data_IF_658270602762
#
_entry.id   IF_658270602762
#
_cell.length_a   1.000
_cell.length_b   1.000
_cell.length_c   1.000
_cell.angle_alpha   90.00
_cell.angle_beta   90.00
_cell.angle_gamma   90.00
#
_symmetry.space_group_name_H-M   'P 1'
#
loop_
_entity.id
_entity.type
_entity.pdbx_description
1 polymer ?
#
# COMPACT_ATOMS: atom_id res chain seq x y z
N UNK A 1 -3.56 -61.95 52.10
CA UNK A 1 -2.72 -62.59 52.50
C UNK A 1 -1.40 -62.25 51.45
N UNK A 2 -0.79 -61.41 51.79
CA UNK A 2 0.16 -60.06 51.95
C UNK A 2 1.41 -59.89 50.47
N UNK A 3 2.34 -58.52 50.40
CA UNK A 3 2.42 -57.68 50.64
C UNK A 3 2.89 -56.71 50.22
N UNK A 4 2.55 -55.33 50.09
CA UNK A 4 3.10 -54.04 50.13
C UNK A 4 5.00 -53.63 49.23
N UNK A 5 4.59 -52.88 49.08
CA UNK A 5 5.56 -51.67 48.99
C UNK A 5 5.35 -50.65 48.15
N UNK A 6 4.82 -49.12 48.32
CA UNK A 6 4.95 -47.93 47.95
C UNK A 6 5.97 -47.58 49.41
N UNK A 7 7.20 -46.29 49.15
CA UNK A 7 6.71 -45.01 48.62
C UNK A 7 7.94 -44.23 48.04
N UNK A 8 8.04 -43.19 47.56
CA UNK A 8 7.98 -42.03 48.29
C UNK A 8 7.38 -40.88 47.74
N UNK A 9 6.75 -39.46 47.77
CA UNK A 9 6.74 -38.11 47.54
C UNK A 9 7.78 -37.56 48.56
N UNK A 10 8.43 -36.43 47.90
CA UNK A 10 8.63 -35.20 49.08
C UNK A 10 7.47 -34.24 49.50
N UNK A 11 6.99 -33.93 50.00
CA UNK A 11 6.51 -32.89 50.54
C UNK A 11 6.96 -31.88 51.22
N UNK A 12 6.96 -30.68 51.54
CA UNK A 12 7.07 -29.43 52.52
C UNK A 12 6.83 -28.42 51.83
N UNK A 13 5.75 -27.00 51.84
CA UNK A 13 5.11 -26.53 52.89
C UNK A 13 5.83 -25.50 53.27
N UNK A 14 5.32 -24.43 52.86
CA UNK A 14 4.45 -23.66 53.72
C UNK A 14 5.17 -22.49 54.60
N UNK A 15 5.04 -21.18 54.46
CA UNK A 15 5.04 -20.08 55.79
C UNK A 15 4.99 -18.86 55.25
N UNK A 16 4.35 -17.36 54.62
CA UNK A 16 3.36 -17.15 55.56
C UNK A 16 4.47 -15.29 55.84
N UNK A 17 3.17 -14.66 55.70
CA UNK A 17 2.88 -13.33 55.90
C UNK A 17 4.18 -12.42 56.63
N UNK A 18 4.23 -11.23 55.89
CA UNK A 18 4.33 -9.51 56.64
C UNK A 18 3.44 -8.66 56.11
N UNK A 19 2.60 -8.03 56.64
CA UNK A 19 1.93 -6.99 56.69
C UNK A 19 2.09 -5.59 57.00
N UNK A 20 1.57 -4.70 56.26
CA UNK A 20 1.34 -3.17 57.09
C UNK A 20 2.46 -2.20 56.66
N UNK A 21 2.33 -1.12 55.73
CA UNK A 21 1.63 0.15 56.23
C UNK A 21 1.91 0.73 54.77
N UNK A 22 0.40 1.67 54.71
CA UNK A 22 0.08 2.64 55.01
C UNK A 22 0.62 4.29 54.46
N UNK A 23 0.21 4.77 53.66
CA UNK A 23 0.05 5.80 52.97
C UNK A 23 -1.07 6.13 52.32
N UNK A 24 -1.94 7.38 52.73
CA UNK A 24 -2.98 8.35 51.75
C UNK A 24 -1.73 9.08 51.39
N UNK A 25 -1.88 9.35 49.97
CA UNK A 25 -1.81 10.65 49.73
C UNK A 25 -2.60 11.46 48.89
N UNK A 26 -3.64 12.23 48.82
CA UNK A 26 -4.75 13.41 48.50
C UNK A 26 -3.47 14.19 48.12
N UNK A 27 -3.86 14.34 46.67
CA UNK A 27 -3.76 15.68 45.88
C UNK A 27 -3.65 16.00 44.55
N UNK A 28 -4.45 16.32 43.86
CA UNK A 28 -4.65 17.33 43.02
C UNK A 28 -3.83 16.71 41.17
N UNK A 29 -4.61 15.71 40.69
CA UNK A 29 -4.16 16.45 39.01
C UNK A 29 -5.18 17.64 38.74
N UNK A 30 -4.02 18.29 38.17
CA UNK A 30 -4.98 19.61 37.36
C UNK A 30 -5.23 19.10 35.88
N UNK A 31 -6.79 18.70 35.85
CA UNK A 31 -6.86 19.23 33.79
C UNK A 31 -6.18 20.40 33.74
N UNK A 32 -5.94 20.72 32.44
CA UNK A 32 -5.98 21.94 31.72
C UNK A 32 -6.01 21.46 30.03
N UNK A 33 -7.49 21.80 30.56
CA UNK A 33 -8.65 22.14 29.32
C UNK A 33 -8.64 23.66 29.20
N UNK A 34 -7.96 24.36 27.94
CA UNK A 34 -8.32 26.02 27.97
C UNK A 34 -8.84 26.08 26.67
N UNK A 35 -10.24 25.82 26.44
CA UNK A 35 -11.11 26.82 25.73
C UNK A 35 -11.67 27.80 26.80
N UNK A 36 -11.63 28.80 26.10
CA UNK A 36 -12.30 30.11 26.66
C UNK A 36 -12.64 30.96 25.17
N UNK A 37 -14.17 30.74 25.22
CA UNK A 37 -14.77 31.87 24.51
C UNK A 37 -14.93 33.00 25.18
N UNK A 38 -15.44 34.06 24.82
CA UNK A 38 -15.70 35.51 24.71
C UNK A 38 -14.95 36.34 25.13
N UNK A 39 -14.90 37.66 24.46
CA UNK A 39 -16.65 38.12 24.30
C UNK A 39 -16.70 39.61 23.82
N UNK A 40 -17.66 40.29 23.80
CA UNK A 40 -18.20 41.55 23.30
C UNK A 40 -18.03 42.12 21.62
N UNK A 41 -19.60 41.95 21.68
CA UNK A 41 -20.18 42.70 20.61
C UNK A 41 -20.41 43.63 21.31
N UNK A 42 -20.29 45.25 20.40
CA UNK A 42 -20.76 46.33 20.56
C UNK A 42 -21.39 46.87 19.05
N UNK A 43 -22.49 46.81 18.61
CA UNK A 43 -23.28 47.32 17.86
C UNK A 43 -23.32 49.18 18.01
N UNK A 44 -23.14 49.51 17.06
CA UNK A 44 -23.87 51.00 16.64
C UNK A 44 -23.81 51.52 15.15
N UNK A 45 -24.98 51.76 14.77
CA UNK A 45 -25.76 52.35 13.84
C UNK A 45 -25.26 53.37 12.94
N UNK A 46 -24.96 53.78 11.93
CA UNK A 46 -25.31 54.97 10.78
C UNK A 46 -25.08 54.88 9.05
N UNK A 47 -26.03 54.67 8.65
CA UNK A 47 -26.01 54.86 6.81
C UNK A 47 -25.50 56.37 6.89
N UNK A 48 -24.56 56.49 5.73
CA UNK A 48 -24.65 57.57 4.71
C UNK A 48 -23.82 57.03 3.28
N UNK A 49 -24.73 56.57 2.69
CA UNK A 49 -24.73 57.54 1.30
C UNK A 49 -23.53 57.77 0.56
N UNK A 50 -23.45 57.86 -0.57
CA UNK A 50 -22.80 58.98 -1.87
C UNK A 50 -21.41 58.62 -2.68
N UNK A 51 -21.83 57.78 -3.92
CA UNK A 51 -21.19 58.70 -4.73
C UNK A 51 -19.43 58.69 -5.76
N UNK A 52 -19.43 57.47 -6.32
CA UNK A 52 -18.44 57.87 -7.45
C UNK A 52 -17.98 59.15 -7.60
N UNK A 53 -16.55 59.01 -8.06
CA UNK A 53 -15.69 59.21 -9.21
C UNK A 53 -13.97 59.77 -9.19
N UNK A 54 -13.43 58.74 -9.68
CA UNK A 54 -12.96 58.65 -11.19
C UNK A 54 -11.65 59.80 -11.10
N UNK A 55 -10.79 59.89 -12.10
CA UNK A 55 -9.63 60.46 -12.59
C UNK A 55 -8.70 60.56 -11.28
N UNK A 56 -7.20 60.91 -11.88
CA UNK A 56 -6.56 60.95 -13.18
C UNK A 56 -4.70 60.73 -12.97
N UNK A 57 -4.11 59.87 -13.28
CA UNK A 57 -3.42 60.72 -14.17
C UNK A 57 -2.20 60.97 -13.68
N UNK A 58 -0.84 60.89 -14.49
CA UNK A 58 0.37 61.24 -14.37
C UNK A 58 0.97 61.71 -13.06
N UNK A 59 2.45 62.12 -13.22
CA UNK A 59 3.49 61.67 -13.95
C UNK A 59 4.79 62.06 -12.75
N UNK A 60 6.14 61.40 -12.64
CA UNK A 60 7.33 61.08 -13.68
C UNK A 60 8.44 60.96 -12.71
N UNK A 61 9.13 60.72 -13.16
CA UNK A 61 11.01 60.73 -13.16
C UNK A 61 11.99 59.67 -12.28
N UNK A 62 12.32 59.13 -12.81
CA UNK A 62 13.69 58.84 -12.63
C UNK A 62 14.95 59.72 -12.65
N UNK A 63 16.13 59.46 -12.16
CA UNK A 63 16.75 58.79 -11.76
C UNK A 63 17.88 59.14 -10.36
N UNK A 64 18.52 58.85 -9.68
CA UNK A 64 19.46 58.91 -9.09
C UNK A 64 20.47 57.52 -8.74
N UNK A 65 21.59 57.18 -8.87
CA UNK A 65 22.69 56.33 -8.17
C UNK A 65 23.25 56.87 -7.40
N UNK A 66 23.59 56.24 -6.07
CA UNK A 66 24.65 56.24 -5.24
C UNK A 66 24.62 55.37 -4.25
N UNK A 67 25.19 54.22 -3.95
CA UNK A 67 26.56 53.90 -3.21
C UNK A 67 26.19 53.36 -1.67
N UNK A 68 26.77 52.83 -0.64
CA UNK A 68 28.11 51.59 -1.15
C UNK A 68 28.40 50.85 0.04
N UNK A 69 28.94 49.91 -0.38
CA UNK A 69 29.54 48.47 0.70
C UNK A 69 29.09 48.04 2.11
N UNK A 70 29.03 47.32 2.60
CA UNK A 70 30.15 46.17 3.39
C UNK A 70 29.07 44.88 3.42
N UNK A 71 29.62 43.88 2.76
CA UNK A 71 30.85 43.27 3.81
C UNK A 71 29.80 42.15 5.28
N UNK A 72 30.16 40.94 5.10
CA UNK A 72 30.74 40.04 5.88
C UNK A 72 29.72 38.41 5.45
N UNK A 73 31.17 37.63 5.35
CA UNK A 73 31.00 36.07 5.57
C UNK A 73 30.00 35.63 6.80
N UNK A 74 29.11 34.10 6.15
CA UNK A 74 29.65 33.31 7.41
C UNK A 74 29.27 31.98 6.78
N UNK A 75 29.73 31.24 5.98
CA UNK A 75 29.49 29.87 5.78
C UNK A 75 30.38 29.07 7.26
N UNK A 76 29.15 28.01 7.94
CA UNK A 76 29.97 26.97 8.93
C UNK A 76 29.30 25.82 8.58
N UNK A 77 30.55 25.37 8.32
CA UNK A 77 30.21 23.19 8.05
C UNK A 77 31.26 22.85 9.09
N UNK A 78 30.78 22.52 9.66
CA UNK A 78 31.24 21.80 10.92
C UNK A 78 31.77 20.21 10.58
N UNK A 79 32.63 19.77 10.60
CA UNK A 79 33.52 18.62 10.26
C UNK A 79 34.80 18.85 11.27
N UNK A 80 34.88 18.30 12.09
CA UNK A 80 36.05 17.59 13.39
C UNK A 80 34.98 16.18 13.73
N UNK A 81 36.26 15.46 14.41
CA UNK A 81 37.83 14.83 13.63
C UNK A 81 37.50 13.60 14.31
N UNK A 82 39.23 12.96 13.66
CA UNK A 82 39.69 11.41 13.36
C UNK A 82 40.41 11.30 14.66
N UNK A 83 40.34 9.87 15.35
CA UNK A 83 41.71 9.17 15.70
C UNK A 83 40.81 7.82 15.94
N UNK A 84 41.72 6.78 16.73
CA UNK A 84 43.16 6.01 16.36
C UNK A 84 42.89 4.74 15.95
N UNK A 85 44.16 4.81 15.20
CA UNK A 85 44.84 3.03 14.51
C UNK A 85 45.37 2.57 16.00
N UNK A 86 45.38 1.36 16.14
CA UNK A 86 46.26 0.46 16.17
C UNK A 86 46.00 -1.32 15.97
N UNK A 87 46.65 -1.59 15.07
CA UNK A 87 47.17 -2.85 15.32
C UNK A 87 48.48 -3.31 15.65
N UNK A 88 49.03 -4.28 16.15
CA UNK A 88 49.62 -5.37 15.67
C UNK A 88 49.63 -6.65 15.60
N UNK A 89 49.92 -7.53 14.29
CA UNK A 89 50.83 -8.58 14.06
C UNK A 89 50.40 -9.78 14.82
N UNK A 90 50.11 -11.02 14.24
CA UNK A 90 51.19 -12.54 14.20
C UNK A 90 50.44 -13.67 13.91
N UNK A 91 50.19 -13.79 12.62
CA UNK A 91 51.54 -14.84 11.88
C UNK A 91 51.47 -16.10 12.91
N UNK A 92 50.97 -17.17 12.28
CA UNK A 92 51.41 -18.49 11.69
C UNK A 92 50.52 -20.04 11.23
N UNK A 93 50.49 -19.65 10.01
CA UNK A 93 50.90 -21.01 9.40
C UNK A 93 50.20 -22.50 9.77
N UNK A 94 50.08 -23.27 8.62
CA UNK A 94 50.31 -24.26 8.40
C UNK A 94 49.32 -25.74 8.82
N UNK A 95 48.11 -25.81 7.68
CA UNK A 95 48.40 -27.37 6.81
C UNK A 95 48.45 -28.74 8.14
N UNK A 96 47.29 -29.60 7.76
CA UNK A 96 47.42 -30.96 7.18
C UNK A 96 46.37 -31.70 6.78
N UNK A 97 46.28 -31.99 5.32
CA UNK A 97 45.66 -32.90 4.85
C UNK A 97 45.45 -34.25 5.33
N UNK A 98 44.00 -34.94 5.23
CA UNK A 98 44.12 -36.25 5.43
C UNK A 98 42.98 -36.58 4.41
N UNK A 99 43.32 -37.93 3.39
CA UNK A 99 43.04 -38.41 2.10
C UNK A 99 42.05 -39.19 3.64
N UNK A 100 40.66 -39.67 2.39
CA UNK A 100 40.59 -41.18 2.92
C UNK A 100 39.07 -41.66 2.10
N UNK A 101 39.62 -42.10 1.06
CA UNK A 101 38.76 -42.82 -0.22
C UNK A 101 38.62 -44.42 0.51
N UNK A 102 37.18 -44.77 0.33
CA UNK A 102 36.90 -46.27 1.13
C UNK A 102 35.35 -46.41 1.01
N UNK A 103 35.33 -47.08 -0.14
CA UNK A 103 34.41 -47.86 -0.21
C UNK A 103 32.96 -48.54 -0.05
N UNK A 104 32.00 -48.73 -1.16
CA UNK A 104 31.04 -49.60 -1.63
C UNK A 104 30.36 -50.33 -0.13
N UNK A 105 29.07 -49.79 -1.18
CA UNK A 105 27.97 -51.60 -0.78
C UNK A 105 26.99 -51.08 -1.51
N UNK A 106 26.56 -52.68 -2.45
CA UNK A 106 25.57 -52.44 -3.10
C UNK A 106 24.62 -53.42 -2.63
N UNK A 107 23.20 -52.70 -2.76
CA UNK A 107 22.02 -54.20 -2.63
C UNK A 107 21.11 -53.03 -3.12
N UNK A 108 19.84 -53.14 -3.49
CA UNK A 108 19.11 -54.34 -4.72
C UNK A 108 17.94 -54.02 -4.94
N UNK A 109 17.48 -54.33 -6.15
CA UNK A 109 15.62 -54.32 -6.40
C UNK A 109 15.11 -53.35 -6.32
N UNK A 110 14.01 -52.95 -7.28
CA UNK A 110 13.02 -53.46 -8.26
C UNK A 110 12.74 -52.78 -9.29
N UNK A 111 12.46 -53.57 -10.11
CA UNK A 111 11.39 -52.72 -11.56
C UNK A 111 10.46 -53.10 -11.18
N UNK A 112 9.88 -52.49 -11.98
CA UNK A 112 8.00 -52.14 -12.18
C UNK A 112 7.79 -51.32 -13.19
N UNK A 113 7.94 -51.83 -14.90
CA UNK A 113 7.08 -52.26 -15.53
C UNK A 113 5.63 -52.05 -15.38
N UNK A 114 4.73 -51.35 -16.16
CA UNK A 114 3.47 -51.39 -16.19
C UNK A 114 3.20 -50.40 -17.56
N UNK A 115 3.38 -50.86 -18.47
CA UNK A 115 1.64 -50.69 -19.37
C UNK A 115 1.22 -49.45 -19.83
N UNK A 116 1.42 -49.02 -20.84
CA UNK A 116 0.90 -49.47 -21.90
C UNK A 116 -0.86 -49.58 -22.44
N UNK A 117 -1.02 -48.71 -23.52
CA UNK A 117 -2.36 -48.79 -24.21
C UNK A 117 -1.75 -47.68 -24.70
N UNK A 118 -1.00 -47.84 -25.86
CA UNK A 118 -1.89 -47.74 -27.92
C UNK A 118 -2.99 -47.46 -28.58
N UNK A 119 -3.64 -46.74 -28.80
CA UNK A 119 -5.09 -46.81 -29.15
C UNK A 119 -4.58 -46.14 -30.62
N UNK A 120 -4.42 -47.18 -31.67
CA UNK A 120 -4.72 -46.64 -33.03
C UNK A 120 -5.57 -47.19 -33.83
N UNK A 121 -6.63 -46.07 -34.54
CA UNK A 121 -7.38 -46.86 -35.51
C UNK A 121 -8.44 -45.11 -35.87
N UNK A 122 -8.18 -44.86 -36.46
CA UNK A 122 -8.52 -45.36 -38.33
C UNK A 122 -8.61 -44.06 -39.25
N UNK A 123 -8.18 -44.16 -40.44
CA UNK A 123 -8.24 -43.17 -41.08
C UNK A 123 -9.48 -43.40 -42.16
N UNK A 124 -9.65 -41.69 -42.56
CA UNK A 124 -11.19 -41.89 -43.37
C UNK A 124 -10.12 -40.49 -44.86
N UNK A 125 -9.64 -40.90 -45.36
CA UNK A 125 -9.12 -40.25 -46.89
C UNK A 125 -10.68 -39.65 -47.26
N UNK A 126 -10.44 -38.11 -47.27
CA UNK A 126 -11.49 -37.69 -48.58
C UNK A 126 -11.03 -36.14 -48.87
N UNK A 127 -10.64 -36.58 -49.98
CA UNK A 127 -10.54 -35.08 -51.46
C UNK A 127 -11.33 -34.91 -51.57
N UNK A 128 -11.97 -33.53 -51.50
CA UNK A 128 -12.92 -32.35 -52.22
C UNK A 128 -12.49 -30.82 -51.99
N UNK A 129 -11.91 -30.59 -52.49
CA UNK A 129 -11.80 -29.06 -52.45
C UNK A 129 -12.58 -28.03 -52.67
N UNK A 130 -12.18 -27.09 -52.11
CA UNK A 130 -12.97 -25.39 -52.08
C UNK A 130 -12.36 -24.72 -50.79
N UNK A 131 -12.20 -23.68 -51.55
CA UNK A 131 -11.08 -22.50 -51.67
C UNK A 131 -11.78 -21.91 -50.91
N UNK A 132 -11.76 -21.25 -49.72
CA UNK A 132 -12.38 -19.89 -49.02
C UNK A 132 -11.32 -19.86 -47.68
N UNK A 133 -10.86 -18.50 -47.96
CA UNK A 133 -10.43 -17.61 -46.85
C UNK A 133 -10.43 -18.10 -45.28
N UNK A 134 -8.82 -17.76 -45.21
CA UNK A 134 -8.21 -17.73 -43.76
C UNK A 134 -8.63 -16.96 -42.92
N UNK A 135 -9.07 -17.61 -41.76
CA UNK A 135 -9.41 -17.04 -40.45
C UNK A 135 -9.03 -17.71 -39.61
N UNK A 136 -7.98 -17.15 -38.59
CA UNK A 136 -6.92 -18.25 -38.36
C UNK A 136 -7.46 -17.95 -36.76
N UNK A 137 -9.06 -19.13 -36.44
CA UNK A 137 -9.33 -19.48 -35.04
C UNK A 137 -7.71 -20.44 -34.40
N UNK A 138 -6.98 -19.84 -33.88
CA UNK A 138 -6.23 -20.80 -32.97
C UNK A 138 -7.10 -21.17 -31.74
N UNK A 139 -6.57 -22.83 -31.54
CA UNK A 139 -7.08 -23.24 -30.43
C UNK A 139 -6.21 -23.05 -29.40
N UNK A 140 -7.32 -22.18 -28.58
CA UNK A 140 -6.73 -22.02 -26.91
C UNK A 140 -6.90 -23.21 -26.08
N UNK A 141 -6.16 -23.92 -25.60
CA UNK A 141 -6.22 -24.99 -25.17
C UNK A 141 -5.15 -23.90 -24.00
N UNK A 142 -5.99 -22.66 -23.19
CA UNK A 142 -5.67 -22.27 -22.29
C UNK A 142 -6.77 -23.19 -21.40
N UNK A 143 -6.13 -23.38 -20.30
CA UNK A 143 -6.29 -24.17 -18.82
C UNK A 143 -7.23 -22.63 -17.83
N UNK A 144 -7.86 -22.11 -19.24
CA UNK A 144 -8.57 -20.53 -18.45
C UNK A 144 -9.69 -20.94 -17.33
N UNK A 145 -9.23 -20.88 -16.06
CA UNK A 145 -10.24 -20.06 -15.39
C UNK A 145 -10.56 -19.13 -15.53
N UNK A 146 -11.23 -18.45 -16.30
CA UNK A 146 -11.65 -16.86 -17.07
C UNK A 146 -12.52 -16.79 -15.87
N UNK A 147 -12.23 -16.02 -14.95
CA UNK A 147 -12.82 -14.92 -14.17
C UNK A 147 -13.99 -14.57 -14.58
N UNK A 148 -14.92 -14.42 -14.34
CA UNK A 148 -16.66 -14.50 -15.17
C UNK A 148 -16.25 -12.67 -15.56
N UNK A 149 -15.79 -12.46 -16.78
CA UNK A 149 -16.36 -11.48 -17.31
C UNK A 149 -16.90 -9.90 -17.03
N UNK A 150 -16.08 -9.40 -16.03
CA UNK A 150 -15.55 -8.12 -16.16
C UNK A 150 -14.20 -7.45 -16.68
N UNK A 151 -14.48 -6.93 -17.73
CA UNK A 151 -14.08 -6.39 -18.90
C UNK A 151 -12.79 -5.43 -18.65
N UNK A 152 -12.53 -5.14 -17.31
CA UNK A 152 -12.01 -4.41 -16.22
C UNK A 152 -10.45 -5.19 -16.16
N UNK A 153 -10.51 -6.67 -15.97
CA UNK A 153 -9.71 -7.39 -15.92
C UNK A 153 -8.45 -7.95 -17.00
N UNK A 154 -9.16 -7.24 -18.08
CA UNK A 154 -8.91 -7.49 -19.75
C UNK A 154 -8.11 -6.25 -20.09
N UNK A 155 -7.73 -5.23 -19.74
CA UNK A 155 -7.37 -3.61 -19.64
C UNK A 155 -6.81 -4.08 -18.74
N UNK A 156 -5.35 -2.91 -19.31
CA UNK A 156 -4.75 -2.24 -17.94
C UNK A 156 -5.39 -0.98 -17.55
N UNK A 157 -6.00 -1.23 -16.46
CA UNK A 157 -6.14 0.47 -15.35
C UNK A 157 -5.66 0.54 -14.09
N UNK A 158 -5.83 1.62 -13.62
CA UNK A 158 -5.58 1.78 -12.63
C UNK A 158 -6.67 3.34 -11.76
N UNK A 159 -7.05 2.93 -10.42
CA UNK A 159 -7.90 3.91 -10.12
C UNK A 159 -7.47 4.46 -8.48
N UNK A 160 -7.46 5.80 -8.12
CA UNK A 160 -7.09 6.68 -6.93
C UNK A 160 -8.36 7.01 -6.77
N UNK A 161 -8.61 7.41 -5.30
CA UNK A 161 -9.72 8.38 -4.84
C UNK A 161 -9.58 9.15 -3.85
N UNK A 162 -10.00 10.47 -4.02
CA UNK A 162 -9.62 11.94 -3.31
C UNK A 162 -10.78 12.58 -2.82
N UNK A 163 -11.22 12.58 -1.26
CA UNK A 163 -11.92 13.72 -1.29
C UNK A 163 -13.40 12.84 -1.87
N UNK A 164 -14.23 13.74 -2.36
CA UNK A 164 -15.47 13.19 -3.02
C UNK A 164 -14.89 12.98 -5.13
N UNK A 165 -13.90 12.57 -4.99
CA UNK A 165 -13.89 12.13 -6.65
C UNK A 165 -13.27 10.77 -6.56
N UNK A 166 -13.25 9.88 -7.58
CA UNK A 166 -12.67 8.71 -7.95
C UNK A 166 -12.86 9.20 -9.61
N UNK A 167 -11.12 8.62 -9.62
CA UNK A 167 -10.42 8.47 -10.67
C UNK A 167 -10.16 7.66 -11.56
N UNK A 168 -10.09 7.40 -12.79
CA UNK A 168 -9.95 6.35 -13.85
C UNK A 168 -9.12 6.41 -14.88
N UNK A 169 -7.80 5.28 -14.97
CA UNK A 169 -6.44 5.83 -15.45
C UNK A 169 -6.67 4.72 -16.49
N UNK A 170 -6.71 4.92 -17.75
CA UNK A 170 -6.99 3.73 -18.70
C UNK A 170 -5.24 3.80 -19.46
N UNK A 171 -4.75 2.70 -19.63
CA UNK A 171 -3.27 2.30 -20.04
C UNK A 171 -3.25 1.68 -20.87
N UNK A 172 -2.27 2.09 -22.65
CA UNK A 172 -2.10 1.43 -23.37
C UNK A 172 -1.59 0.07 -23.24
N UNK A 173 -1.70 -0.93 -23.52
CA UNK A 173 -1.55 -2.34 -23.25
C UNK A 173 0.12 -2.21 -24.18
N UNK A 174 0.35 -1.48 -25.48
CA UNK A 174 1.77 -1.76 -25.87
C UNK A 174 2.37 -1.12 -25.50
N UNK A 175 2.52 0.23 -24.50
CA UNK A 175 3.86 0.61 -23.76
C UNK A 175 3.90 0.91 -22.10
N UNK A 176 2.48 0.86 -22.06
CA UNK A 176 2.37 1.25 -20.88
C UNK A 176 2.27 2.97 -20.25
N UNK A 177 1.79 3.83 -21.52
CA UNK A 177 1.45 4.85 -21.39
C UNK A 177 0.30 5.21 -20.78
N UNK A 178 -0.28 6.44 -20.44
CA UNK A 178 -2.03 7.13 -19.80
C UNK A 178 -2.72 7.03 -21.35
N UNK A 179 -3.41 6.37 -21.87
CA UNK A 179 -4.40 6.82 -23.09
C UNK A 179 -5.51 7.93 -22.56
N UNK A 180 -6.07 7.64 -20.96
CA UNK A 180 -7.25 8.61 -20.46
C UNK A 180 -6.94 8.88 -18.88
N UNK A 181 -7.39 9.74 -18.44
CA UNK A 181 -7.59 9.86 -17.28
C UNK A 181 -9.06 10.94 -17.10
N UNK A 182 -9.79 9.57 -16.19
CA UNK A 182 -10.89 10.35 -16.25
C UNK A 182 -11.52 10.29 -14.64
N UNK A 183 -12.09 12.11 -14.61
CA UNK A 183 -12.66 12.07 -13.50
C UNK A 183 -14.09 12.09 -13.23
N UNK A 184 -14.82 11.54 -11.78
CA UNK A 184 -15.82 11.16 -11.77
C UNK A 184 -15.87 11.38 -10.04
N UNK A 185 -17.11 12.14 -10.21
CA UNK A 185 -17.87 12.24 -8.88
C UNK A 185 -17.84 11.07 -7.71
N UNK A 186 -17.39 10.98 -6.67
CA UNK A 186 -17.74 10.18 -5.67
C UNK A 186 -19.26 10.69 -4.82
N UNK A 187 -19.98 9.75 -5.08
CA UNK A 187 -21.66 10.02 -4.34
C UNK A 187 -21.84 9.06 -3.04
N UNK A 188 -21.25 9.08 -1.86
CA UNK A 188 -21.42 8.59 -1.16
C UNK A 188 -22.98 8.45 -0.12
N UNK A 189 -23.65 7.41 -0.08
CA UNK A 189 -24.78 6.98 0.78
C UNK A 189 -24.40 7.81 2.00
N UNK A 190 -23.42 7.62 2.73
CA UNK A 190 -22.98 8.35 4.45
C UNK A 190 -21.57 9.32 4.13
N UNK A 191 -21.55 10.75 3.98
CA UNK A 191 -20.45 11.32 4.28
C UNK A 191 -18.87 10.79 4.28
N UNK A 192 -18.10 10.44 3.55
CA UNK A 192 -17.45 9.97 4.00
C UNK A 192 -16.22 11.39 4.95
N UNK A 193 -15.47 10.70 5.12
CA UNK A 193 -14.38 11.24 6.17
C UNK A 193 -13.50 12.03 5.37
N UNK A 194 -12.70 13.06 5.12
CA UNK A 194 -11.91 13.48 4.28
C UNK A 194 -10.51 13.09 5.07
N UNK A 195 -9.54 12.38 4.78
CA UNK A 195 -8.42 12.06 5.41
C UNK A 195 -7.48 10.92 3.93
N UNK A 196 -6.41 10.33 4.24
CA UNK A 196 -5.91 9.51 3.78
C UNK A 196 -6.85 8.34 2.98
N UNK A 197 -6.61 7.78 1.82
CA UNK A 197 -7.69 6.38 1.40
C UNK A 197 -6.70 5.84 0.71
N UNK A 198 -6.63 4.22 1.81
CA UNK A 198 -6.39 3.13 0.95
C UNK A 198 -7.40 3.23 -0.14
N UNK A 199 -6.95 2.55 -0.96
CA UNK A 199 -8.05 1.80 -2.65
C UNK A 199 -7.65 0.65 -3.35
N UNK A 200 -8.65 -0.67 -3.16
CA UNK A 200 -8.08 -2.16 -3.56
C UNK A 200 -9.37 -2.48 -4.93
N UNK A 201 -8.94 -3.07 -5.70
CA UNK A 201 -9.61 -4.02 -6.65
C UNK A 201 -10.69 -5.39 -6.18
N UNK A 202 -11.48 -5.41 -6.44
CA UNK A 202 -12.08 -7.35 -5.95
C UNK A 202 -12.47 -7.72 -7.08
N UNK A 203 -12.21 -9.27 -7.10
CA UNK A 203 -12.21 -9.34 -8.01
C UNK A 203 -13.43 -9.73 -9.30
N UNK A 204 -14.25 -9.03 -8.57
CA UNK A 204 -15.48 -8.71 -10.21
C UNK A 204 -15.65 -6.87 -10.19
N UNK A 205 -14.19 -6.67 -9.90
CA UNK A 205 -13.65 -5.06 -10.60
C UNK A 205 -14.76 -4.25 -9.72
N UNK A 206 -15.22 -4.31 -8.77
CA UNK A 206 -15.62 -3.54 -7.76
C UNK A 206 -14.88 -3.04 -6.88
N UNK A 207 -14.60 -1.42 -6.62
CA UNK A 207 -13.60 -1.27 -5.65
C UNK A 207 -13.86 -0.99 -3.81
N UNK A 208 -13.10 -1.50 -3.26
CA UNK A 208 -12.87 -0.81 -2.14
C UNK A 208 -11.92 0.33 -1.14
N UNK A 209 -12.64 0.97 -0.67
CA UNK A 209 -11.65 2.43 -0.05
C UNK A 209 -12.28 2.25 1.61
N UNK A 210 -10.62 2.75 2.20
CA UNK A 210 -11.07 2.88 3.23
C UNK A 210 -11.17 5.18 3.51
N UNK A 211 -11.51 5.20 4.40
CA UNK A 211 -11.36 6.61 4.69
C UNK A 211 -10.51 6.96 6.24
N UNK A 212 -9.01 7.00 6.42
CA UNK A 212 -8.69 7.27 7.81
C UNK A 212 -8.82 8.34 8.06
N UNK A 213 -9.13 8.87 9.87
CA UNK A 213 -9.12 9.94 10.74
C UNK A 213 -8.21 9.09 11.83
N UNK A 214 -8.21 10.39 12.82
CA UNK A 214 -8.05 10.38 14.32
C UNK A 214 -9.15 9.56 15.26
N UNK A 215 -10.62 9.71 14.38
CA UNK A 215 -11.10 8.32 15.10
C UNK A 215 -11.70 7.31 14.53
N UNK A 216 -11.14 6.58 13.67
CA UNK A 216 -10.77 5.42 12.69
C UNK A 216 -10.69 5.35 11.84
N UNK A 217 -11.46 4.32 11.25
CA UNK A 217 -11.17 4.34 9.54
C UNK A 217 -12.93 3.86 8.99
N UNK A 218 -13.30 4.78 8.47
CA UNK A 218 -14.38 4.07 6.99
C UNK A 218 -14.23 3.09 6.45
N UNK A 219 -14.91 2.26 5.76
CA UNK A 219 -14.92 1.21 4.59
C UNK A 219 -16.00 1.36 4.22
N UNK A 220 -15.84 1.72 2.59
CA UNK A 220 -16.79 2.26 1.42
C UNK A 220 -16.28 1.58 0.35
N UNK A 221 -17.51 1.08 -0.76
CA UNK A 221 -17.59 0.06 -1.45
C UNK A 221 -17.84 0.78 -2.66
N UNK A 222 -17.69 0.92 -3.82
CA UNK A 222 -18.17 1.03 -5.27
C UNK A 222 -18.47 -0.60 -6.21
N UNK A 223 -19.45 -0.49 -6.14
CA UNK A 223 -19.56 -1.80 -6.36
C UNK A 223 -19.73 -1.65 -8.16
N UNK A 224 -19.95 -0.53 -8.79
CA UNK A 224 -20.09 0.14 -10.10
C UNK A 224 -19.19 0.92 -11.00
N UNK A 225 -17.94 0.47 -10.36
CA UNK A 225 -17.01 1.82 -11.01
C UNK A 225 -17.05 2.44 -12.14
N UNK A 226 -17.48 3.95 -12.48
CA UNK A 226 -17.54 4.23 -13.86
C UNK A 226 -15.83 4.71 -14.80
N UNK A 227 -16.05 4.03 -15.49
CA UNK A 227 -15.05 4.41 -16.63
C UNK A 227 -14.85 5.43 -17.57
N UNK A 228 -16.10 6.08 -17.62
CA UNK A 228 -16.56 6.93 -18.52
C UNK A 228 -16.94 8.59 -17.60
N UNK A 229 -16.25 9.73 -17.68
CA UNK A 229 -16.63 10.99 -17.25
C UNK A 229 -18.11 11.16 -16.89
N UNK A 230 -17.97 11.90 -16.35
CA UNK A 230 -19.05 12.77 -15.65
C UNK A 230 -20.11 11.81 -15.31
N UNK A 231 -19.63 10.29 -14.61
CA UNK A 231 -20.88 9.38 -14.19
C UNK A 231 -20.39 9.05 -13.00
N UNK A 232 -21.44 9.70 -12.11
CA UNK A 232 -21.62 9.49 -10.96
C UNK A 232 -20.54 8.13 -10.06
N UNK A 233 -19.88 7.71 -9.43
CA UNK A 233 -19.91 6.60 -8.94
C UNK A 233 -20.51 6.48 -7.35
N UNK A 234 -21.27 5.91 -6.99
CA UNK A 234 -22.34 5.52 -6.26
C UNK A 234 -20.92 4.52 -4.91
N UNK A 235 -21.34 4.95 -4.13
CA UNK A 235 -20.18 4.45 -2.52
C UNK A 235 -21.58 4.31 -1.32
N UNK A 236 -21.11 2.90 -1.32
CA UNK A 236 -21.54 2.08 -0.35
C UNK A 236 -20.70 2.17 1.33
N UNK A 237 -21.72 2.61 2.23
CA UNK A 237 -20.79 2.85 3.87
C UNK A 237 -21.00 1.76 4.45
N UNK A 238 -19.96 0.86 4.47
CA UNK A 238 -19.77 -0.85 4.74
C UNK A 238 -19.39 -0.65 6.48
N UNK A 239 -19.10 0.66 6.86
CA UNK A 239 -18.93 0.41 8.69
C UNK A 239 -17.75 1.22 9.05
N UNK A 240 -17.39 0.97 10.03
CA UNK A 240 -16.76 1.36 11.03
C UNK A 240 -15.56 0.24 11.42
N UNK A 241 -14.04 0.13 10.90
CA UNK A 241 -13.16 -0.62 11.11
C UNK A 241 -13.05 -0.68 12.50
N UNK A 242 -13.77 -2.34 13.30
CA UNK A 242 -13.82 -2.37 14.66
C UNK A 242 -12.12 -1.48 15.47
N UNK A 243 -12.62 -1.42 16.38
CA UNK A 243 -11.25 -1.86 17.80
C UNK A 243 -10.95 -3.23 17.97
N UNK A 244 -9.95 -3.94 18.67
CA UNK A 244 -9.69 -5.22 18.68
C UNK A 244 -9.56 -5.06 20.03
N UNK A 245 -10.35 -4.18 20.99
CA UNK A 245 -10.75 -4.37 22.41
C UNK A 245 -9.30 -4.15 23.35
N UNK A 246 -8.32 -4.50 22.95
CA UNK A 246 -6.67 -3.56 23.12
C UNK A 246 -6.64 -2.90 23.91
N UNK A 247 -7.52 -2.56 24.78
CA UNK A 247 -7.34 -0.90 25.07
C UNK A 247 -7.00 0.54 24.13
N UNK A 248 -6.22 -0.17 22.56
CA UNK A 248 -5.77 0.52 22.01
C UNK A 248 -6.50 1.89 21.27
N UNK A 249 -5.76 2.90 20.61
CA UNK A 249 -6.78 3.57 19.73
C UNK A 249 -7.20 3.28 18.54
N UNK A 250 -8.36 4.09 17.87
CA UNK A 250 -9.52 3.60 16.53
C UNK A 250 -8.04 2.98 15.85
N UNK A 251 -8.51 1.55 14.84
CA UNK A 251 -7.67 1.34 13.93
C UNK A 251 -7.74 2.60 12.81
N UNK A 252 -6.72 3.09 12.30
CA UNK A 252 -6.63 4.32 11.02
C UNK A 252 -5.72 3.16 10.06
N UNK A 253 -6.24 2.92 8.75
CA UNK A 253 -5.78 2.65 7.80
C UNK A 253 -5.79 3.21 6.59
N UNK A 254 -4.20 3.15 6.21
CA UNK A 254 -3.60 4.06 5.06
C UNK A 254 -3.25 3.47 3.84
N UNK A 255 -3.37 2.26 4.28
CA UNK A 255 -3.66 0.98 2.57
C UNK A 255 -4.35 -0.10 2.39
N UNK A 256 -4.79 -0.64 1.63
CA UNK A 256 -5.90 -1.49 1.41
C UNK A 256 -5.07 -2.54 0.10
N UNK A 257 -5.21 -3.48 0.67
CA UNK A 257 -4.70 -4.78 -1.20
C UNK A 257 -5.49 -6.03 -1.07
N UNK A 258 -5.68 -6.05 -1.70
CA UNK A 258 -6.92 -7.56 -1.86
C UNK A 258 -5.41 -8.39 -2.67
N UNK A 259 -5.62 -9.47 -2.40
CA UNK A 259 -4.72 -10.86 -2.95
C UNK A 259 -5.80 -11.80 -3.55
N UNK A 260 -4.74 -12.62 -4.32
CA UNK A 260 -5.22 -13.61 -5.76
C UNK A 260 -5.98 -14.06 -5.51
N UNK A 261 -6.47 -14.07 -3.89
CA UNK A 261 -7.62 -15.16 -3.09
C UNK A 261 -8.85 -14.33 -2.06
N UNK A 262 -8.65 -13.17 -3.28
CA UNK A 262 -9.50 -12.58 -2.83
C UNK A 262 -9.52 -12.09 -1.16
N UNK A 263 -8.78 -11.86 -0.68
CA UNK A 263 -8.79 -11.77 1.00
C UNK A 263 -8.01 -9.96 1.07
N UNK A 264 -8.56 -9.42 2.16
CA UNK A 264 -8.34 -8.18 2.09
C UNK A 264 -7.32 -7.08 3.47
N UNK A 265 -6.21 -7.18 2.76
CA UNK A 265 -5.42 -6.91 3.45
C UNK A 265 -4.98 -5.20 4.44
N UNK A 266 -5.02 -4.72 5.39
CA UNK A 266 -4.93 -3.28 6.22
C UNK A 266 -3.85 -2.98 6.93
N UNK A 267 -2.63 -1.91 6.22
CA UNK A 267 -1.99 -1.35 7.15
C UNK A 267 -2.47 -0.34 8.06
N UNK A 268 -2.67 -0.87 9.31
CA UNK A 268 -2.83 0.18 10.83
C UNK A 268 -1.25 1.41 11.08
N UNK A 269 -1.67 2.38 10.64
CA UNK A 269 -1.15 3.16 11.28
C UNK A 269 -0.41 3.45 12.70
N UNK A 270 -1.20 2.70 13.37
CA UNK A 270 -1.06 2.96 14.76
C UNK A 270 -1.60 3.59 15.59
N UNK A 271 -0.54 4.59 16.34
CA UNK A 271 -0.44 6.13 17.06
C UNK A 271 -0.84 6.81 15.82
N UNK A 272 0.12 7.13 14.87
CA UNK A 272 0.20 7.72 14.16
C UNK A 272 0.55 7.86 12.67
N UNK A 273 0.14 8.26 11.80
CA UNK A 273 -0.08 8.36 9.96
C UNK A 273 1.73 9.05 9.76
N UNK A 274 2.29 9.15 10.64
CA UNK A 274 3.85 10.00 10.51
C UNK A 274 4.69 8.76 11.35
N UNK A 275 4.47 7.61 11.96
CA UNK A 275 5.23 6.86 12.52
C UNK A 275 5.01 5.44 12.81
N UNK A 276 5.78 4.56 12.71
CA UNK A 276 5.57 3.44 12.96
C UNK A 276 5.47 2.67 14.13
N UNK A 277 5.20 3.67 15.24
CA UNK A 277 4.70 3.45 16.85
C UNK A 277 3.17 2.83 16.68
N UNK A 278 3.20 1.29 17.16
CA UNK A 278 2.28 0.74 17.16
C UNK A 278 2.12 0.01 15.35
N UNK A 279 2.43 0.28 14.71
CA UNK A 279 2.43 -0.38 12.95
C UNK A 279 1.61 -1.94 13.47
N UNK A 280 0.49 -2.27 12.34
CA UNK A 280 0.25 -3.45 12.20
C UNK A 280 -0.06 -4.05 11.03
N UNK A 281 0.02 -4.90 10.71
CA UNK A 281 -0.32 -5.72 9.15
C UNK A 281 -1.65 -6.28 9.40
N UNK A 282 -3.17 -6.06 9.12
CA UNK A 282 -4.33 -6.62 9.32
C UNK A 282 -5.05 -7.31 8.60
N UNK A 283 -5.52 -8.03 8.62
CA UNK A 283 -6.36 -8.83 6.92
C UNK A 283 -8.10 -9.37 7.95
N UNK A 284 -9.19 -8.95 6.85
CA UNK A 284 -9.93 -9.09 7.35
C UNK A 284 -10.55 -10.80 6.94
N UNK A 285 -11.54 -10.98 8.07
CA UNK A 285 -11.84 -12.08 8.13
C UNK A 285 -13.60 -12.09 8.47
N UNK A 286 -14.33 -11.18 8.03
CA UNK A 286 -15.93 -11.35 8.03
C UNK A 286 -16.32 -11.28 7.02
N UNK A 287 -17.26 -10.95 6.30
CA UNK A 287 -17.84 -10.91 5.43
C UNK A 287 -17.86 -8.83 5.27
N UNK A 288 -16.99 -8.78 5.00
CA UNK A 288 -16.59 -7.19 4.99
C UNK A 288 -17.78 -6.40 3.30
N UNK A 289 -18.18 -6.88 2.59
CA UNK A 289 -19.01 -6.52 1.95
C UNK A 289 -20.58 -6.30 2.28
N UNK A 290 -20.54 -7.23 3.41
CA UNK A 290 -22.18 -7.02 4.26
C UNK A 290 -21.82 -6.31 5.37
N UNK A 291 -20.44 -5.17 5.70
CA UNK A 291 -20.37 -5.15 7.03
C UNK A 291 -19.72 -5.16 7.90
N UNK A 292 -19.71 -6.74 8.14
CA UNK A 292 -18.39 -7.78 9.17
C UNK A 292 -17.19 -6.89 8.63
N UNK A 293 -16.86 -6.41 9.52
CA UNK A 293 -15.29 -5.92 9.32
C UNK A 293 -14.52 -6.32 9.75
N UNK A 294 -15.01 -7.84 10.89
CA UNK A 294 -14.27 -7.95 11.63
C UNK A 294 -12.62 -8.39 11.25
N UNK A 295 -11.39 -8.63 11.94
CA UNK A 295 -10.01 -8.95 11.04
C UNK A 295 -9.22 -10.09 12.30
N UNK A 296 -7.97 -10.33 11.85
CA UNK A 296 -7.00 -10.67 12.60
C UNK A 296 -5.92 -10.01 12.30
N UNK A 297 -5.10 -9.43 13.31
CA UNK A 297 -3.53 -9.26 12.91
C UNK A 297 -2.45 -10.67 12.55
N UNK A 298 -2.21 -10.16 11.42
CA UNK A 298 -1.16 -10.69 10.59
C UNK A 298 0.16 -10.31 11.34
N UNK A 299 0.83 -9.78 11.92
CA UNK A 299 1.50 -8.92 12.36
C UNK A 299 1.81 -7.82 12.82
N UNK A 300 2.71 -7.41 14.38
CA UNK A 300 2.95 -6.47 14.79
C UNK A 300 3.98 -5.62 14.57
N UNK A 301 4.18 -4.52 13.58
CA UNK A 301 4.88 -4.02 12.63
C UNK A 301 5.97 -3.09 13.06
N UNK A 302 5.51 -2.90 14.78
CA UNK A 302 5.94 -1.75 15.30
C UNK A 302 7.99 -2.20 15.52
N UNK A 303 7.97 -3.06 15.49
CA UNK A 303 9.59 -3.87 15.56
C UNK A 303 9.90 -4.32 14.17
N UNK A 304 9.30 -4.04 12.75
CA UNK A 304 9.22 -4.07 11.44
C UNK A 304 10.88 -3.24 11.03
N UNK A 305 11.23 -3.39 9.99
CA UNK A 305 12.09 -2.42 9.36
C UNK A 305 11.61 -1.65 8.23
N UNK A 306 10.47 -1.55 8.41
CA UNK A 306 9.43 -0.69 7.56
C UNK A 306 9.11 0.08 8.60
N UNK A 307 9.03 1.40 7.20
CA UNK A 307 8.66 2.52 8.08
C UNK A 307 6.85 2.41 8.14
N UNK A 308 6.55 3.60 7.89
CA UNK A 308 4.70 4.04 8.02
C UNK A 308 4.42 3.68 6.68
N UNK A 309 3.78 2.98 5.95
CA UNK A 309 3.36 2.82 4.98
C UNK A 309 2.34 3.48 4.51
N UNK A 310 2.37 4.37 3.69
CA UNK A 310 1.40 4.74 3.39
C UNK A 310 0.26 4.01 1.93
N UNK A 311 0.53 3.13 1.53
CA UNK A 311 0.11 2.25 0.46
C UNK A 311 0.46 0.65 -0.01
N UNK A 312 -0.36 0.01 -0.28
CA UNK A 312 0.40 -1.41 -0.69
C UNK A 312 -0.14 -1.82 -2.14
N UNK A 313 0.71 -2.99 -2.67
CA UNK A 313 0.50 -3.25 -3.70
C UNK A 313 0.67 -4.51 -4.31
N UNK A 314 0.31 -5.26 -5.08
CA UNK A 314 1.15 -6.67 -5.35
C UNK A 314 2.79 -6.88 -5.63
N UNK A 315 3.13 -8.09 -5.53
CA UNK A 315 4.38 -7.66 -5.82
C UNK A 315 4.64 -8.24 -7.40
N UNK A 316 6.39 -8.58 -7.69
CA UNK A 316 6.24 -8.82 -9.29
C UNK A 316 7.95 -10.08 -8.80
N UNK A 317 7.08 -10.99 -9.23
CA UNK A 317 8.36 -12.15 -9.45
C UNK A 317 8.51 -12.74 -10.79
N UNK A 318 9.99 -12.29 -11.69
CA UNK A 318 10.16 -12.59 -12.87
C UNK A 318 9.07 -11.90 -13.88
N UNK A 319 8.29 -12.43 -14.35
CA UNK A 319 6.87 -11.92 -15.51
C UNK A 319 5.50 -11.70 -15.09
N UNK A 320 5.62 -12.08 -13.39
CA UNK A 320 3.98 -12.60 -12.69
C UNK A 320 4.07 -11.39 -11.62
N UNK A 321 2.58 -11.19 -11.45
CA UNK A 321 2.24 -10.48 -10.22
C UNK A 321 2.36 -11.42 -8.87
N UNK A 322 2.64 -11.34 -7.94
CA UNK A 322 2.94 -12.19 -6.71
C UNK A 322 2.26 -11.79 -5.84
N UNK A 323 1.58 -12.48 -4.41
CA UNK A 323 0.85 -11.61 -3.17
C UNK A 323 1.62 -12.97 -2.50
N UNK A 324 2.45 -12.30 -1.80
CA UNK A 324 2.96 -12.37 -0.45
C UNK A 324 4.18 -11.69 -0.35
N UNK A 325 5.20 -11.43 -1.46
CA UNK A 325 5.79 -10.40 -1.47
C UNK A 325 5.43 -9.16 -1.92
N UNK A 326 5.16 -8.30 -1.37
CA UNK A 326 4.82 -7.00 -2.24
C UNK A 326 5.65 -5.62 -2.44
N UNK A 327 4.67 -4.60 -2.94
CA UNK A 327 5.79 -3.30 -2.89
C UNK A 327 4.99 -2.63 -1.70
N UNK A 328 5.24 -1.45 -1.09
CA UNK A 328 4.94 -0.45 -0.28
C UNK A 328 5.10 1.13 -0.92
N UNK A 329 4.70 2.03 -0.31
CA UNK A 329 5.13 3.23 -0.57
C UNK A 329 5.34 4.02 1.12
N UNK A 330 5.80 4.62 1.51
CA UNK A 330 6.07 5.49 2.46
C UNK A 330 6.90 7.38 1.79
N UNK A 331 5.93 7.94 2.04
CA UNK A 331 6.15 9.35 1.86
C UNK A 331 7.74 9.37 0.75
N UNK A 332 8.05 8.58 -0.61
CA UNK A 332 8.56 9.08 -1.11
C UNK A 332 9.48 7.57 -1.02
N UNK A 333 9.77 7.13 -0.19
CA UNK A 333 10.64 5.63 -0.42
C UNK A 333 9.61 4.53 -0.37
N UNK A 334 10.59 3.67 -1.45
CA UNK A 334 9.55 2.37 -2.12
C UNK A 334 9.95 1.31 -1.18
N UNK A 335 9.47 0.81 -1.03
CA UNK A 335 9.70 -0.55 -0.01
C UNK A 335 9.39 -1.99 -0.82
N UNK A 336 9.86 -2.63 -0.91
CA UNK A 336 9.45 -3.88 -0.60
C UNK A 336 8.79 -4.64 0.82
N UNK A 337 7.64 -5.55 0.95
CA UNK A 337 7.30 -5.99 1.92
C UNK A 337 6.55 -7.04 1.84
N UNK A 338 7.15 -7.84 3.05
CA UNK A 338 6.35 -9.50 2.98
C UNK A 338 5.29 -9.23 3.91
N UNK A 339 4.11 -10.02 3.28
CA UNK A 339 2.81 -9.72 3.78
C UNK A 339 2.35 -11.00 4.61
N UNK A 340 3.44 -11.72 4.54
CA UNK A 340 3.29 -12.88 5.51
C UNK A 340 3.99 -12.51 6.81
N UNK A 341 5.12 -12.08 7.04
CA UNK A 341 5.94 -11.66 7.91
C UNK A 341 6.10 -10.17 8.61
N UNK A 342 5.11 -9.41 7.61
CA UNK A 342 5.60 -8.14 8.15
C UNK A 342 6.76 -6.98 8.30
N UNK A 343 7.91 -8.06 7.58
CA UNK A 343 9.18 -7.89 7.02
C UNK A 343 8.87 -7.09 5.81
N UNK A 344 9.93 -5.66 5.46
CA UNK A 344 10.58 -5.25 4.72
C UNK A 344 11.78 -3.94 4.50
N UNK A 345 11.90 -3.77 3.00
CA UNK A 345 13.20 -3.72 2.72
C UNK A 345 13.23 -2.18 1.74
N UNK A 346 13.61 -1.27 2.03
CA UNK A 346 13.84 0.16 1.60
C UNK A 346 14.33 -0.15 -0.17
N UNK A 347 13.99 -0.12 -1.25
CA UNK A 347 14.61 -0.17 -2.56
C UNK A 347 15.15 0.71 -2.80
N UNK A 348 14.23 1.92 -2.65
CA UNK A 348 14.55 3.15 -3.51
C UNK A 348 13.85 4.50 -3.04
N UNK A 349 14.55 5.66 -3.22
CA UNK A 349 13.40 7.18 -3.03
C UNK A 349 13.43 7.20 -4.44
N UNK A 350 11.69 7.50 -4.29
CA UNK A 350 11.01 7.49 -5.91
C UNK A 350 10.68 9.13 -5.76
N UNK A 351 9.46 9.50 -6.93
CA UNK A 351 8.89 11.17 -6.91
C UNK A 351 7.71 10.51 -6.07
N UNK A 352 6.96 9.59 -5.79
CA UNK A 352 5.79 8.75 -5.72
C UNK A 352 5.59 9.73 -4.02
N UNK A 353 4.70 9.04 -3.39
CA UNK A 353 4.40 9.56 -2.01
C UNK A 353 2.96 8.63 -1.49
N UNK A 354 1.99 8.31 -2.13
CA UNK A 354 1.12 7.49 -1.46
C UNK A 354 0.82 6.47 -2.19
N UNK A 355 0.54 6.38 -3.31
CA UNK A 355 -0.10 5.43 -4.32
C UNK A 355 0.78 4.65 -5.01
N UNK A 356 0.73 3.18 -4.70
CA UNK A 356 1.65 2.30 -6.19
C UNK A 356 0.93 0.96 -6.15
N UNK A 357 1.17 0.69 -7.47
CA UNK A 357 0.27 -0.38 -7.60
C UNK A 357 1.28 -1.27 -8.83
N UNK A 358 1.46 -2.36 -8.74
CA UNK A 358 2.31 -3.65 -10.17
C UNK A 358 0.96 -3.97 -10.78
N UNK A 359 0.36 -3.71 -12.62
CA UNK A 359 -0.24 -4.21 -13.32
C UNK A 359 0.74 -5.65 -13.84
N UNK A 360 0.47 -6.84 -14.13
CA UNK A 360 0.42 -7.94 -14.25
C UNK A 360 0.65 -7.69 -15.82
N UNK A 361 2.06 -8.92 -16.58
CA UNK A 361 2.74 -8.86 -18.23
C UNK A 361 1.36 -9.35 -18.56
N UNK A 362 0.62 -9.96 -18.68
CA UNK A 362 -0.50 -10.29 -19.34
C UNK A 362 -1.87 -9.00 -19.85
N UNK A 363 -1.55 -8.23 -19.41
CA UNK A 363 -2.56 -6.79 -19.95
C UNK A 363 -1.62 -6.43 -20.88
N UNK A 364 -0.44 -6.34 -21.30
CA UNK A 364 0.22 -5.65 -22.09
C UNK A 364 0.88 -6.73 -22.79
N UNK A 365 1.08 -6.08 -24.46
CA UNK A 365 1.13 -6.83 -25.40
C UNK A 365 2.60 -7.14 -25.61
N UNK A 366 3.47 -6.96 -24.50
CA UNK A 366 5.20 -7.84 -24.08
C UNK A 366 5.42 -8.53 -23.11
N UNK A 367 3.98 -8.54 -22.18
CA UNK A 367 3.86 -9.96 -21.29
C UNK A 367 4.93 -8.82 -20.55
N UNK A 368 5.09 -7.89 -20.37
CA UNK A 368 6.40 -7.20 -19.26
C UNK A 368 5.36 -6.79 -18.04
N UNK A 369 5.25 -7.10 -16.98
CA UNK A 369 4.02 -6.43 -15.57
C UNK A 369 5.61 -5.14 -15.51
N UNK A 370 4.55 -4.10 -15.00
CA UNK A 370 4.72 -2.55 -14.73
C UNK A 370 4.69 -2.00 -13.69
N UNK A 371 5.27 -1.12 -12.60
CA UNK A 371 4.93 -0.72 -11.75
C UNK A 371 4.38 0.87 -11.98
N UNK A 372 3.45 0.87 -11.31
CA UNK A 372 3.15 2.09 -11.77
C UNK A 372 3.11 2.98 -9.73
N UNK A 373 3.26 4.29 -9.53
CA UNK A 373 3.24 5.50 -8.60
C UNK A 373 2.46 6.57 -8.60
N UNK A 374 2.03 6.97 -7.53
CA UNK A 374 1.33 8.49 -7.56
C UNK A 374 1.99 8.88 -6.77
N UNK A 375 2.40 10.08 -7.07
CA UNK A 375 2.76 11.37 -6.13
C UNK A 375 1.44 12.28 -5.82
N UNK A 376 1.70 12.45 -4.46
CA UNK A 376 0.70 13.99 -4.16
C UNK A 376 0.27 15.05 -4.64
N UNK A 377 1.22 15.69 -6.25
CA UNK A 377 1.20 16.65 -6.53
C UNK A 377 1.60 18.00 -5.73
N UNK A 378 1.54 19.05 -6.13
CA UNK A 378 1.89 20.20 -5.36
C UNK A 378 0.45 21.18 -5.06
N UNK A 379 1.17 22.56 -4.59
CA UNK A 379 -0.31 23.38 -4.62
C UNK A 379 -0.76 23.70 -5.92
N UNK A 380 0.04 23.19 -6.93
CA UNK A 380 0.04 24.19 -8.14
C UNK A 380 -0.24 23.03 -9.41
N UNK A 381 -0.19 21.83 -8.91
CA UNK A 381 -0.81 20.33 -9.94
C UNK A 381 -1.31 19.36 -9.26
N UNK A 382 -1.67 18.59 -9.93
CA UNK A 382 -2.80 17.65 -9.56
C UNK A 382 -1.94 16.43 -9.55
N UNK A 383 -2.21 15.29 -8.71
CA UNK A 383 -1.50 14.28 -8.83
C UNK A 383 -1.23 13.60 -9.89
N UNK A 384 0.55 13.38 -10.02
CA UNK A 384 0.95 13.22 -11.01
C UNK A 384 1.30 10.59 -11.05
N UNK A 385 1.15 10.63 -11.78
CA UNK A 385 1.18 8.96 -12.30
C UNK A 385 2.32 9.17 -13.09
N UNK A 386 3.31 7.92 -12.03
CA UNK A 386 4.27 7.80 -13.06
C UNK A 386 4.75 6.31 -13.09
N UNK A 387 5.34 5.44 -14.31
CA UNK A 387 6.23 4.53 -14.09
C UNK A 387 6.98 4.31 -13.23
N UNK A 388 7.36 3.30 -13.14
CA UNK A 388 9.10 2.93 -12.42
C UNK A 388 9.59 2.13 -12.87
N UNK A 389 10.76 1.82 -13.39
CA UNK A 389 11.64 1.07 -14.15
C UNK A 389 11.69 -0.39 -12.80
N UNK A 390 11.10 -1.40 -12.68
CA UNK A 390 11.36 -2.21 -11.72
C UNK A 390 12.86 -2.79 -12.10
N UNK A 391 13.88 -2.54 -13.15
CA UNK A 391 15.15 -3.26 -13.04
C UNK A 391 16.13 -2.41 -12.20
N UNK A 392 16.26 -0.72 -12.27
CA UNK A 392 16.45 0.13 -11.08
C UNK A 392 16.17 0.81 -10.43
N UNK A 393 14.10 0.78 -9.80
CA UNK A 393 13.30 1.79 -9.65
C UNK A 393 13.51 2.92 -9.67
N UNK A 394 14.07 3.54 -10.97
CA UNK A 394 13.73 4.80 -11.38
C UNK A 394 12.22 5.66 -12.01
N UNK A 395 11.93 6.61 -11.60
CA UNK A 395 11.12 6.94 -12.12
C UNK A 395 11.04 7.57 -13.16
N UNK A 396 9.75 7.51 -14.65
CA UNK A 396 9.75 7.97 -15.49
C UNK A 396 9.03 9.72 -14.93
N UNK A 397 9.45 10.39 -15.94
CA UNK A 397 8.51 11.73 -15.97
C UNK A 397 6.94 11.06 -15.67
N UNK A 398 6.30 12.61 -15.43
CA UNK A 398 4.55 11.92 -15.36
C UNK A 398 4.06 12.25 -16.62
N UNK A 399 3.49 10.62 -16.67
CA UNK A 399 2.66 10.18 -17.63
C UNK A 399 0.92 10.65 -18.01
N UNK A 400 0.88 11.74 -16.69
CA UNK A 400 -0.27 12.24 -16.88
C UNK A 400 -0.36 12.78 -15.13
N UNK A 401 -1.38 14.14 -15.18
CA UNK A 401 -1.45 14.94 -14.17
C UNK A 401 -2.90 14.92 -14.22
N UNK A 402 -3.75 14.33 -12.55
CA UNK A 402 -5.11 14.79 -12.37
C UNK A 402 -5.28 16.20 -12.34
N UNK A 403 -6.74 15.99 -11.63
CA UNK A 403 -7.47 17.47 -11.93
C UNK A 403 -6.57 18.19 -10.56
N UNK A 404 -6.91 19.17 -9.98
CA UNK A 404 -6.14 20.05 -9.87
C UNK A 404 -7.61 20.28 -8.46
N UNK A 405 -7.45 19.73 -7.49
CA UNK A 405 -8.83 19.61 -7.11
C UNK A 405 -8.63 20.40 -5.61
N UNK A 406 -10.35 21.64 -5.39
CA UNK A 406 -9.72 22.41 -4.61
C UNK A 406 -10.07 22.09 -3.12
N UNK A 407 -9.54 21.06 -2.61
CA UNK A 407 -9.40 20.51 -1.35
C UNK A 407 -9.40 21.10 0.20
N UNK A 408 -9.89 21.33 1.18
CA UNK A 408 -9.86 21.74 2.18
C UNK A 408 -8.38 22.02 3.13
N UNK A 409 -7.88 20.47 3.09
CA UNK A 409 -7.08 20.09 3.60
C UNK A 409 -6.94 18.77 2.49
N UNK A 410 -4.97 18.59 2.72
CA UNK A 410 -4.32 17.55 2.25
C UNK A 410 -3.93 17.49 0.57
N UNK A 411 -3.71 16.60 0.33
CA UNK A 411 -3.35 16.79 -1.05
C UNK A 411 -3.83 15.65 -2.31
N UNK A 412 -3.79 16.06 -3.85
CA UNK A 412 -4.77 15.71 -4.92
C UNK A 412 -4.52 14.29 -4.80
N UNK A 413 -3.11 13.70 -4.54
CA UNK A 413 -2.42 12.28 -4.98
C UNK A 413 -2.76 11.34 -3.12
N UNK A 414 -3.35 11.71 -2.44
CA UNK A 414 -3.85 11.55 -0.69
C UNK A 414 -4.41 10.23 -1.05
N UNK A 415 -4.23 9.12 -1.56
CA UNK A 415 -4.66 8.01 -1.98
C UNK A 415 -4.12 6.68 -2.08
N UNK A 416 -3.96 5.27 -2.15
CA UNK A 416 -4.05 4.28 -2.55
C UNK A 416 -3.98 4.31 -3.93
N UNK A 417 -3.72 3.57 -4.87
CA UNK A 417 -3.46 2.85 -5.97
C UNK A 417 -3.96 1.67 -6.38
N UNK A 418 -5.18 1.25 -7.14
CA UNK A 418 -5.74 0.07 -7.03
C UNK A 418 -5.79 -0.16 -8.95
N UNK A 419 -5.50 -1.79 -9.31
CA UNK A 419 -5.71 -2.09 -10.38
C UNK A 419 -6.15 -3.57 -10.18
N UNK A 420 -6.51 -4.75 -11.67
CA UNK A 420 -6.38 -6.01 -11.50
C UNK A 420 -5.51 -6.39 -11.50
N UNK A 421 -5.43 -8.27 -10.91
CA UNK A 421 -4.59 -8.76 -10.59
C UNK A 421 -5.18 -10.11 -11.28
N UNK A 422 -4.16 -9.99 -12.96
CA UNK A 422 -4.26 -10.55 -13.93
C UNK A 422 -4.01 -12.08 -13.10
N UNK A 423 -2.44 -12.23 -13.36
CA UNK A 423 -1.81 -13.64 -13.50
C UNK A 423 -0.98 -14.01 -11.97
N UNK A 424 -1.52 -13.43 -10.80
CA UNK A 424 -1.72 -13.66 -9.91
C UNK A 424 -1.10 -15.09 -8.95
N UNK A 425 0.05 -15.21 -8.84
CA UNK A 425 0.56 -15.73 -8.10
C UNK A 425 0.32 -15.65 -6.43
N UNK A 426 -0.47 -16.46 -5.54
CA UNK A 426 0.02 -16.70 -4.46
C UNK A 426 0.84 -17.36 -3.54
N UNK A 427 1.29 -16.70 -2.73
CA UNK A 427 2.63 -17.33 -2.34
C UNK A 427 2.17 -17.59 -0.20
N UNK A 428 0.82 -16.71 0.05
CA UNK A 428 0.54 -16.71 1.21
C UNK A 428 -0.09 -17.69 1.38
N UNK A 429 0.51 -18.26 2.81
CA UNK A 429 -0.21 -19.67 3.18
C UNK A 429 -1.72 -19.14 3.43
N UNK A 430 -2.76 -20.41 3.09
CA UNK A 430 -4.23 -20.62 2.92
C UNK A 430 -5.16 -20.75 4.14
#
# INVERSE_FOLDING_TARGET
MPTLKSPALPLFAALALCACNGGEIIEAMTASASDSDSDSATGSTSASTGSASATNSTTTDDPTVSGSATDSATSDSTASATATDTSPTSESDSASATDSAGTDSTTGGTDSTTGGTDSTTGGTDSTTGGMTTTTTTGDSDSDGTTTGGNGLWDTPNLWYSVDKSLMYIEINPMDGSVVTLVHNQLNPDVPLWHGQNGLTMLEDGSLLGSRESAQGTQIFHVPEPPTTENTPADAVYLGLVPNDMQNQAPIRVEALYTDCDGRIYLMDTGVHVSSSEGNRLLRFTGDYLKGDLQFEVITDLENASVGDIDDMSPGIDGDEVTDGVGFAMDSAELWQIDYTTGTGMALANTDGTWGIHALGGPLFNDLMPRLYILSAGDADTGAELMEVNIMDYSNSPPLVEGPDLNLNSGYNGWSGLAGPLTECMTTIPM
#
